data_IF_938151242737
#
_entry.id   IF_938151242737
#
_cell.length_a   1.000
_cell.length_b   1.000
_cell.length_c   1.000
_cell.angle_alpha   90.00
_cell.angle_beta   90.00
_cell.angle_gamma   90.00
#
_symmetry.space_group_name_H-M   'P 1'
#
loop_
_entity.id
_entity.type
_entity.pdbx_description
1 polymer ?
#
# COMPACT_ATOMS: atom_id res chain seq x y z
N UNK A 1 -23.10 4.37 10.34
CA UNK A 1 -21.57 4.26 10.13
C UNK A 1 -21.42 4.45 8.92
N UNK A 2 -20.93 5.14 7.49
CA UNK A 2 -21.28 4.45 6.64
C UNK A 2 -19.91 3.50 6.42
N UNK A 3 -20.59 2.29 5.26
CA UNK A 3 -19.51 1.13 5.48
C UNK A 3 -18.95 1.37 4.29
N UNK A 4 -17.83 2.27 4.01
CA UNK A 4 -16.85 2.28 2.75
C UNK A 4 -16.58 1.36 1.82
N UNK A 5 -16.84 1.65 0.52
CA UNK A 5 -17.08 0.27 -0.07
C UNK A 5 -15.34 -0.34 -0.49
N UNK A 6 -14.68 0.36 0.28
CA UNK A 6 -13.22 -0.45 0.48
C UNK A 6 -12.50 -0.20 1.62
N UNK A 7 -12.66 -0.64 2.24
CA UNK A 7 -12.83 -0.41 3.69
C UNK A 7 -10.65 -0.67 4.20
N UNK A 8 -10.79 -1.49 3.15
CA UNK A 8 -9.13 -1.75 3.35
C UNK A 8 -7.88 -0.73 2.65
N UNK A 9 -8.68 -0.58 1.70
CA UNK A 9 -7.96 0.72 1.02
C UNK A 9 -7.74 2.24 1.92
N UNK A 10 -8.96 2.34 2.50
CA UNK A 10 -8.96 3.46 3.88
C UNK A 10 -8.15 3.36 4.45
N UNK A 11 -8.33 2.12 5.49
CA UNK A 11 -7.14 1.76 6.45
C UNK A 11 -6.13 2.17 6.09
N UNK A 12 -5.08 1.57 5.03
CA UNK A 12 -4.34 1.53 4.58
C UNK A 12 -4.20 2.98 4.20
N UNK A 13 -4.70 4.10 3.80
CA UNK A 13 -4.80 5.68 3.26
C UNK A 13 -4.37 6.23 4.45
N UNK A 14 -5.30 5.95 5.42
CA UNK A 14 -5.47 6.68 6.93
C UNK A 14 -4.04 6.29 7.58
N UNK A 15 -3.80 4.98 7.47
CA UNK A 15 -2.46 4.73 8.49
C UNK A 15 -1.38 5.24 7.72
N UNK A 16 -1.04 5.55 6.47
CA UNK A 16 0.44 5.86 5.78
C UNK A 16 -0.13 7.41 5.68
N UNK A 17 -0.86 8.20 5.45
CA UNK A 17 -0.63 9.56 5.63
C UNK A 17 -0.26 9.69 7.16
N UNK A 18 -0.72 9.42 8.59
CA UNK A 18 -0.87 9.47 9.69
C UNK A 18 0.57 9.32 10.18
N UNK A 19 1.26 8.23 9.60
CA UNK A 19 2.74 7.64 9.73
C UNK A 19 3.68 8.30 8.95
N UNK A 20 3.78 8.91 7.81
CA UNK A 20 4.41 9.45 6.85
C UNK A 20 4.15 10.58 6.02
N UNK A 21 2.91 11.32 6.37
CA UNK A 21 2.94 12.42 6.38
C UNK A 21 3.03 12.48 4.42
N UNK A 22 3.02 11.80 4.03
CA UNK A 22 3.53 11.91 2.26
C UNK A 22 3.00 12.90 1.45
N UNK A 23 3.92 13.64 0.46
CA UNK A 23 3.34 14.27 -0.06
C UNK A 23 3.10 13.80 -1.66
N UNK A 24 2.80 12.31 -2.06
CA UNK A 24 2.11 12.50 -2.90
C UNK A 24 1.70 10.20 -2.49
N UNK A 25 0.74 10.18 -2.47
CA UNK A 25 0.03 8.29 -1.92
C UNK A 25 -1.05 8.13 -3.29
N UNK A 26 -0.75 6.79 -3.73
CA UNK A 26 -1.15 6.37 -4.16
C UNK A 26 -1.67 5.20 -4.10
N UNK A 27 -2.63 4.60 -3.61
CA UNK A 27 -3.06 3.07 -3.96
C UNK A 27 -4.26 2.34 -4.98
N UNK A 28 -3.33 1.13 -5.31
CA UNK A 28 -4.15 0.31 -6.41
C UNK A 28 -4.70 -0.82 -5.61
N UNK A 29 -6.07 -1.43 -5.91
CA UNK A 29 -6.35 -2.71 -5.63
C UNK A 29 -6.48 -3.32 -6.91
N UNK A 30 -5.67 -4.07 -6.82
CA UNK A 30 -5.21 -5.37 -8.04
C UNK A 30 -6.01 -6.82 -8.00
N UNK A 31 -6.68 -7.01 -6.53
CA UNK A 31 -7.57 -7.90 -6.33
C UNK A 31 -8.23 -8.95 -7.49
N UNK A 32 -8.66 -7.86 -8.26
CA UNK A 32 -9.70 -8.27 -9.03
C UNK A 32 -8.93 -9.13 -10.60
N UNK A 33 -7.48 -8.94 -10.90
CA UNK A 33 -6.56 -9.03 -11.55
C UNK A 33 -5.92 -11.00 -10.91
N UNK A 34 -6.54 -11.65 -9.73
CA UNK A 34 -6.13 -12.52 -9.40
C UNK A 34 -7.46 -13.49 -9.13
N UNK A 35 -8.46 -13.08 -9.38
CA UNK A 35 -9.88 -13.59 -8.77
C UNK A 35 -10.04 -14.54 -9.57
N UNK A 36 -9.59 -15.29 -10.61
CA UNK A 36 -9.57 -16.16 -11.40
C UNK A 36 -8.89 -17.97 -10.99
N UNK A 37 -7.88 -17.67 -9.45
CA UNK A 37 -7.34 -18.29 -9.00
C UNK A 37 -7.77 -19.51 -8.15
N UNK A 38 -7.56 -20.50 -8.50
CA UNK A 38 -8.19 -21.85 -7.26
C UNK A 38 -8.14 -21.42 -6.00
N UNK A 39 -7.14 -21.01 -5.87
CA UNK A 39 -6.36 -20.18 -4.09
C UNK A 39 -7.18 -19.42 -3.83
N UNK A 40 -8.41 -18.37 -3.92
CA UNK A 40 -9.00 -17.55 -4.40
C UNK A 40 -10.77 -18.24 -3.87
N UNK A 41 -10.52 -19.48 -3.35
CA UNK A 41 -11.59 -20.51 -3.16
C UNK A 41 -12.19 -20.78 -2.08
N UNK A 42 -12.77 -19.79 -1.41
CA UNK A 42 -12.75 -19.55 0.48
C UNK A 42 -12.76 -18.56 0.47
N UNK A 43 -12.07 -17.32 -0.43
CA UNK A 43 -11.57 -16.20 0.32
C UNK A 43 -13.04 -14.98 0.37
N UNK A 44 -13.46 -14.69 1.46
CA UNK A 44 -14.72 -13.85 1.78
C UNK A 44 -14.21 -12.23 1.27
N UNK A 45 -12.43 -12.32 0.99
CA UNK A 45 -12.07 -10.60 0.61
C UNK A 45 -12.09 -10.75 -0.76
N UNK A 46 -11.99 -9.72 -1.33
CA UNK A 46 -11.84 -8.82 -2.66
C UNK A 46 -11.02 -8.08 -2.42
N UNK A 47 -10.26 -7.81 -1.28
CA UNK A 47 -9.21 -6.66 -1.24
C UNK A 47 -8.04 -7.25 -0.50
N UNK A 48 -7.15 -8.04 -1.53
CA UNK A 48 -6.16 -9.02 -1.01
C UNK A 48 -4.55 -8.45 -1.89
N UNK A 49 -4.57 -7.65 -2.60
CA UNK A 49 -3.76 -7.38 -3.60
C UNK A 49 -3.88 -5.97 -3.74
N UNK A 50 -2.75 -5.24 -2.91
CA UNK A 50 -2.39 -3.93 -3.35
C UNK A 50 -1.03 -3.54 -3.72
N UNK A 51 -0.94 -2.37 -4.81
CA UNK A 51 0.05 -1.55 -5.20
C UNK A 51 0.09 -0.15 -3.86
N UNK A 52 0.84 0.29 -3.53
CA UNK A 52 1.13 0.94 -2.87
C UNK A 52 2.33 2.28 -2.91
N UNK A 53 1.92 3.58 -3.43
CA UNK A 53 3.25 3.91 -4.02
C UNK A 53 2.96 5.60 -3.20
N UNK A 54 4.26 5.62 -2.48
CA UNK A 54 4.07 6.51 -1.30
C UNK A 54 5.57 7.38 -1.81
N UNK A 55 5.50 8.77 -1.80
CA UNK A 55 6.31 10.07 -1.84
C UNK A 55 6.44 10.22 -0.60
N UNK A 56 7.38 10.38 0.15
CA UNK A 56 7.80 11.37 1.62
C UNK A 56 8.52 11.60 1.96
N UNK A 57 8.91 12.56 2.28
CA UNK A 57 10.76 13.02 2.95
C UNK A 57 11.20 11.94 4.04
N UNK A 58 10.09 11.27 4.55
CA UNK A 58 10.59 10.10 6.03
C UNK A 58 11.19 9.28 5.66
N UNK A 59 11.51 9.13 3.92
CA UNK A 59 12.23 7.81 3.72
C UNK A 59 13.70 8.38 3.08
N UNK A 60 13.94 10.14 3.22
CA UNK A 60 15.49 10.67 3.40
C UNK A 60 16.28 9.71 4.40
N UNK A 61 17.89 9.36 3.73
CA UNK A 61 18.76 8.48 3.95
C UNK A 61 18.87 7.57 4.08
N UNK A 62 17.05 6.57 4.14
CA UNK A 62 16.58 5.30 4.35
C UNK A 62 16.82 4.32 2.82
N UNK A 63 17.67 3.93 3.16
CA UNK A 63 17.54 2.18 1.92
C UNK A 63 16.00 1.59 2.13
N UNK A 64 15.65 1.50 0.83
CA UNK A 64 14.96 0.93 -0.13
C UNK A 64 14.33 -0.21 1.08
N UNK A 65 15.10 -1.58 1.73
CA UNK A 65 14.65 -2.42 2.53
C UNK A 65 14.31 -1.94 4.15
N UNK A 66 14.96 -0.91 4.48
CA UNK A 66 14.55 -0.18 5.48
C UNK A 66 13.23 1.00 5.00
N UNK A 67 12.74 1.34 4.39
CA UNK A 67 11.49 1.91 3.76
C UNK A 67 10.63 1.06 3.87
N UNK A 68 10.81 -0.01 3.19
CA UNK A 68 9.68 -1.70 3.01
C UNK A 68 9.08 -1.68 4.61
N UNK A 69 10.32 -2.05 4.98
CA UNK A 69 10.06 -2.54 6.21
C UNK A 69 8.90 -1.38 7.75
N UNK A 70 9.32 -0.32 7.04
CA UNK A 70 8.50 1.03 8.07
C UNK A 70 7.01 0.41 7.81
N UNK A 71 6.80 0.59 6.21
CA UNK A 71 5.46 0.50 6.08
C UNK A 71 4.89 -0.77 5.93
N UNK A 72 5.58 -1.66 5.60
CA UNK A 72 5.17 -3.42 6.17
C UNK A 72 4.92 -3.81 7.67
N UNK A 73 5.58 -3.08 8.39
CA UNK A 73 5.32 -3.23 10.27
C UNK A 73 3.97 -1.95 10.31
N UNK A 74 3.66 -0.80 9.62
CA UNK A 74 2.42 -0.14 10.03
C UNK A 74 0.90 -0.97 9.76
N UNK A 75 1.18 -1.85 8.50
CA UNK A 75 0.04 -2.35 7.97
C UNK A 75 -0.01 -3.79 8.27
N UNK A 76 0.62 -4.06 9.29
CA UNK A 76 0.90 -5.66 9.60
C UNK A 76 -0.05 -6.19 10.36
N UNK A 77 -0.82 -5.67 11.39
CA UNK A 77 -2.28 -6.00 11.67
C UNK A 77 -3.67 -6.01 10.14
N UNK A 78 -3.69 -5.26 9.41
CA UNK A 78 -4.32 -5.26 8.03
C UNK A 78 -3.66 -6.76 7.14
N UNK A 79 -2.70 -6.89 7.43
CA UNK A 79 -2.14 -8.06 6.65
C UNK A 79 -2.15 -9.54 7.51
N UNK A 80 -2.20 -9.42 8.59
CA UNK A 80 -3.25 -10.48 9.82
C UNK A 80 -4.15 -10.16 10.19
N UNK A 81 -4.77 -9.49 9.30
CA UNK A 81 -7.01 -9.47 9.89
C UNK A 81 -7.12 -10.64 8.79
N UNK A 82 -8.10 -11.51 9.33
CA UNK A 82 -9.17 -12.32 8.48
C UNK A 82 -9.51 -11.79 7.13
N UNK A 83 -9.08 -12.53 6.04
CA UNK A 83 -9.44 -11.72 4.65
C UNK A 83 -8.63 -10.23 4.55
N UNK A 84 -7.26 -10.15 5.24
CA UNK A 84 -6.63 -9.08 5.07
C UNK A 84 -5.48 -9.10 3.48
N UNK A 85 -4.52 -8.27 3.93
CA UNK A 85 -3.51 -8.00 2.84
C UNK A 85 -2.70 -9.19 2.29
N UNK A 86 -2.88 -10.00 1.02
CA UNK A 86 -2.33 -11.54 0.78
C UNK A 86 -0.96 -10.70 0.12
N UNK A 87 -1.02 -9.63 -0.64
CA UNK A 87 -0.12 -9.29 -1.50
C UNK A 87 0.34 -7.92 -1.50
N UNK A 88 1.29 -7.46 -1.25
CA UNK A 88 1.55 -5.91 -0.96
C UNK A 88 2.56 -5.38 -1.85
N UNK A 89 2.41 -4.72 -2.75
CA UNK A 89 3.83 -4.35 -3.45
C UNK A 89 3.50 -2.46 -3.17
N UNK A 90 5.00 -2.35 -2.62
CA UNK A 90 5.38 -1.26 -2.61
C UNK A 90 6.54 -0.37 -3.21
N UNK A 91 6.27 1.02 -3.64
CA UNK A 91 7.47 2.09 -4.04
C UNK A 91 7.17 3.02 -2.90
N UNK A 92 8.11 2.76 -2.60
CA UNK A 92 8.51 4.41 -1.46
C UNK A 92 9.74 5.49 -2.43
N UNK A 93 9.48 6.76 -2.45
CA UNK A 93 10.42 8.14 -3.05
C UNK A 93 10.18 8.53 -2.14
N UNK A 94 11.60 9.27 -2.27
CA UNK A 94 11.46 10.77 -1.64
C UNK A 94 10.86 11.52 -2.39
N UNK A 95 10.55 12.80 -2.26
CA UNK A 95 10.05 13.90 -3.69
C UNK A 95 11.35 14.29 -4.17
N UNK A 96 12.51 14.33 -3.73
CA UNK A 96 13.62 14.54 -4.75
C UNK A 96 13.44 13.08 -6.31
N UNK A 97 13.66 12.03 -5.84
CA UNK A 97 13.81 10.78 -6.41
C UNK A 97 12.41 11.00 -7.35
N UNK A 98 11.04 11.33 -6.93
CA UNK A 98 10.04 11.70 -7.38
C UNK A 98 9.69 12.39 -8.46
N UNK A 99 10.40 13.68 -8.47
CA UNK A 99 10.61 14.51 -9.38
C UNK A 99 11.78 14.08 -10.39
N UNK A 100 12.96 13.86 -10.48
CA UNK A 100 13.78 13.22 -10.85
C UNK A 100 13.26 12.31 -11.97
N UNK A 101 12.25 11.56 -11.53
CA UNK A 101 11.62 10.46 -12.31
C UNK A 101 11.04 11.40 -13.73
N UNK A 102 10.28 12.29 -13.41
CA UNK A 102 9.21 13.14 -14.04
C UNK A 102 9.52 13.84 -15.46
N UNK A 103 10.75 13.92 -15.16
CA UNK A 103 11.38 14.54 -16.48
C UNK A 103 12.33 13.49 -17.34
N UNK A 104 11.85 13.02 -17.57
CA UNK A 104 12.78 11.38 -18.29
C UNK A 104 11.25 10.70 -18.99
N UNK A 105 10.23 12.10 -19.41
CA UNK A 105 9.55 11.73 -20.61
C UNK A 105 9.17 12.59 -21.47
#
# INVERSE_FOLDING_TARGET
MATSQTPMEDAIRQKVTQAFAPASLEIFNDSHLHSHHKAMAGSTSQETHFRVYVTSDTFEGKRQPARHREVYSLLKDEMAAEGGIHALQLRTKTPQEAAATTEAK
#
